data_IF_261339623741
#
_entry.id   IF_261339623741
#
_cell.length_a   1.000
_cell.length_b   1.000
_cell.length_c   1.000
_cell.angle_alpha   90.00
_cell.angle_beta   90.00
_cell.angle_gamma   90.00
#
_symmetry.space_group_name_H-M   'P 1'
#
loop_
_entity.id
_entity.type
_entity.pdbx_description
1 polymer ?
#
# COMPACT_ATOMS: atom_id res chain seq x y z
N UNK A 1 8.08 12.38 -2.44
CA UNK A 1 8.45 12.98 -1.36
C UNK A 1 8.48 11.64 -0.11
N UNK A 2 7.10 10.54 0.09
CA UNK A 2 7.41 9.56 0.98
C UNK A 2 8.15 7.96 0.64
N UNK A 3 8.00 8.10 -0.61
CA UNK A 3 9.29 6.93 -1.37
C UNK A 3 10.35 7.32 -0.98
N UNK A 4 10.93 8.79 -1.23
CA UNK A 4 12.20 9.56 -0.87
C UNK A 4 12.65 9.29 0.80
N UNK A 5 12.33 9.61 1.16
CA UNK A 5 11.87 10.40 2.96
C UNK A 5 12.54 8.28 3.48
N UNK A 6 11.49 7.29 3.16
CA UNK A 6 11.56 6.14 3.81
C UNK A 6 13.02 5.61 2.90
N UNK A 7 12.93 5.28 1.36
CA UNK A 7 14.56 5.10 0.81
C UNK A 7 15.92 5.65 1.51
N UNK A 8 16.02 6.78 1.82
CA UNK A 8 16.75 7.99 2.64
C UNK A 8 17.17 7.17 3.92
N UNK A 9 16.39 6.62 4.26
CA UNK A 9 16.44 6.36 5.96
C UNK A 9 16.86 4.50 6.39
N UNK A 10 16.01 3.87 5.04
CA UNK A 10 16.61 2.16 5.09
C UNK A 10 17.86 2.40 4.11
N UNK A 11 18.53 3.15 3.68
CA UNK A 11 19.96 3.62 2.83
C UNK A 11 20.98 3.71 3.84
N UNK A 12 20.15 4.59 4.98
CA UNK A 12 21.85 4.98 6.14
C UNK A 12 21.44 4.19 7.37
N UNK A 13 20.85 3.41 7.24
CA UNK A 13 20.85 2.62 8.77
C UNK A 13 20.57 1.36 8.56
N UNK A 14 20.03 0.94 7.48
CA UNK A 14 19.61 -0.97 7.33
C UNK A 14 21.28 -1.47 7.15
N UNK A 15 21.56 -2.51 7.98
CA UNK A 15 22.98 -3.01 7.22
C UNK A 15 23.23 -3.77 5.94
N UNK A 16 21.99 -4.38 5.20
CA UNK A 16 22.17 -4.83 3.74
C UNK A 16 20.61 -4.01 3.36
N UNK A 17 20.48 -4.50 1.86
CA UNK A 17 19.40 -4.31 1.17
C UNK A 17 18.89 -4.73 0.14
N UNK A 18 19.70 -6.13 0.28
CA UNK A 18 19.33 -6.76 -1.18
C UNK A 18 18.21 -7.06 -2.59
N UNK A 19 17.12 -6.58 -1.57
CA UNK A 19 16.26 -7.00 -1.93
C UNK A 19 15.31 -5.44 -2.24
N UNK A 20 15.72 -4.44 -1.93
CA UNK A 20 15.58 -3.13 -2.39
C UNK A 20 16.40 -2.62 -3.61
N UNK A 21 17.28 -3.43 -3.39
CA UNK A 21 18.30 -3.01 -4.43
C UNK A 21 18.27 -3.74 -5.85
N UNK A 22 17.42 -4.69 -6.00
CA UNK A 22 16.79 -5.61 -6.71
C UNK A 22 15.78 -4.70 -7.37
N UNK A 23 14.41 -3.85 -6.27
CA UNK A 23 13.63 -3.55 -6.49
C UNK A 23 13.96 -1.73 -7.73
N UNK A 24 14.86 -1.53 -7.09
CA UNK A 24 15.49 -0.32 -7.76
C UNK A 24 15.86 -1.07 -9.07
N UNK A 25 16.45 -1.75 -9.07
CA UNK A 25 16.94 -2.22 -10.38
C UNK A 25 16.16 -2.15 -11.53
N UNK A 26 14.99 -2.79 -11.51
CA UNK A 26 13.69 -3.27 -11.72
C UNK A 26 13.26 -1.69 -12.03
N UNK A 27 13.21 -0.32 -11.09
CA UNK A 27 12.64 0.92 -11.11
C UNK A 27 13.32 0.80 -12.30
N UNK A 28 14.81 1.59 -12.67
CA UNK A 28 15.06 1.43 -13.90
C UNK A 28 14.86 1.55 -15.01
N UNK A 29 14.85 -0.28 -15.27
CA UNK A 29 14.15 -1.05 -16.35
C UNK A 29 12.91 -0.43 -16.95
N UNK A 30 11.76 -0.16 -15.54
CA UNK A 30 10.43 0.07 -15.64
C UNK A 30 10.37 1.85 -16.21
N UNK A 31 10.84 2.27 -15.63
CA UNK A 31 11.09 4.01 -16.03
C UNK A 31 11.77 4.31 -17.36
N UNK A 32 12.37 3.38 -17.74
CA UNK A 32 13.30 3.65 -19.55
C UNK A 32 11.82 3.26 -20.11
N UNK A 33 10.74 2.59 -20.11
CA UNK A 33 9.48 2.32 -20.87
C UNK A 33 8.78 3.43 -21.05
N UNK A 34 8.69 3.69 -19.36
CA UNK A 34 7.40 4.98 -19.19
C UNK A 34 7.72 5.63 -18.13
N UNK A 35 8.03 7.02 -17.89
CA UNK A 35 8.46 7.66 -16.80
C UNK A 35 7.82 7.78 -15.24
N UNK A 36 6.22 7.40 -15.54
CA UNK A 36 5.88 7.52 -14.11
C UNK A 36 6.05 5.67 -13.28
N UNK A 37 6.44 4.48 -14.23
CA UNK A 37 6.41 3.39 -13.70
C UNK A 37 7.36 3.22 -12.71
N UNK A 38 7.13 3.92 -11.97
CA UNK A 38 8.73 4.67 -10.41
C UNK A 38 8.37 3.12 -9.31
N UNK A 39 9.15 2.80 -8.58
CA UNK A 39 8.61 2.18 -7.44
C UNK A 39 7.92 3.00 -6.51
N UNK A 40 6.30 2.44 -5.93
CA UNK A 40 5.63 3.22 -5.38
C UNK A 40 6.02 2.90 -3.75
N UNK A 41 5.34 3.52 -3.13
CA UNK A 41 5.55 3.74 -1.44
C UNK A 41 5.06 2.21 -0.64
N UNK A 42 4.06 1.53 -1.51
CA UNK A 42 3.78 -0.45 -0.75
C UNK A 42 4.84 -0.54 -1.57
N UNK A 43 5.45 -1.12 -3.00
CA UNK A 43 6.69 -1.66 -2.89
C UNK A 43 8.01 -1.25 -2.51
N UNK A 44 8.07 -0.03 -2.16
CA UNK A 44 9.48 0.11 -1.17
C UNK A 44 8.84 -0.20 0.23
N UNK A 45 7.82 0.08 0.95
CA UNK A 45 8.04 -1.09 2.43
C UNK A 45 7.75 -1.88 1.92
N UNK A 46 7.17 -2.82 1.37
CA UNK A 46 6.94 -4.37 0.88
C UNK A 46 8.91 -5.13 0.74
N UNK A 47 9.50 -3.56 0.04
CA UNK A 47 11.20 -4.60 -0.24
C UNK A 47 11.84 -4.22 1.24
N UNK A 48 11.50 -3.36 1.56
CA UNK A 48 12.31 -2.97 2.88
C UNK A 48 11.70 -2.93 4.01
N UNK A 49 10.76 -3.70 4.27
CA UNK A 49 10.17 -4.87 5.48
C UNK A 49 11.06 -6.19 5.47
N UNK A 50 11.08 -6.86 4.34
CA UNK A 50 11.55 -8.42 3.52
C UNK A 50 13.07 -8.36 3.94
N UNK A 51 14.22 -6.42 3.52
CA UNK A 51 15.22 -6.78 3.82
C UNK A 51 15.59 -6.58 5.44
N UNK A 52 14.51 -5.69 6.81
CA UNK A 52 14.39 -5.53 7.35
C UNK A 52 14.15 -6.96 8.46
N UNK A 53 13.67 -8.16 7.98
CA UNK A 53 13.33 -9.03 8.22
C UNK A 53 14.79 -10.25 8.28
N UNK A 54 15.16 -10.03 7.12
CA UNK A 54 16.25 -10.99 6.61
C UNK A 54 17.92 -10.58 6.82
N UNK A 55 17.59 -8.83 7.40
CA UNK A 55 19.36 -8.89 7.35
C UNK A 55 19.55 -7.89 8.19
N UNK A 56 18.64 -7.73 9.64
CA UNK A 56 18.34 -6.92 11.14
C UNK A 56 19.30 -7.97 11.94
N UNK A 57 19.60 -9.52 11.24
CA UNK A 57 20.35 -10.47 12.42
C UNK A 57 19.41 -10.69 13.45
N UNK A 58 17.99 -10.10 13.44
CA UNK A 58 17.28 -10.35 14.56
C UNK A 58 16.53 -11.59 13.94
N UNK A 59 16.26 -12.29 12.77
CA UNK A 59 15.47 -13.40 12.27
C UNK A 59 16.67 -14.56 11.91
N UNK A 60 16.05 -16.07 12.29
CA UNK A 60 16.26 -16.61 10.69
C UNK A 60 15.09 -16.29 9.25
N UNK A 61 16.15 -17.05 8.32
CA UNK A 61 15.41 -16.98 7.09
C UNK A 61 13.67 -18.05 7.05
N UNK A 62 13.94 -18.88 8.15
CA UNK A 62 12.53 -19.50 8.27
C UNK A 62 11.74 -18.60 8.98
N UNK A 63 11.99 -18.11 9.88
CA UNK A 63 11.28 -17.24 10.79
C UNK A 63 10.91 -16.20 9.87
N UNK A 64 12.13 -15.52 9.01
CA UNK A 64 11.37 -14.49 8.19
C UNK A 64 10.38 -14.37 6.97
N UNK A 65 10.49 -15.77 6.28
CA UNK A 65 9.77 -16.01 5.45
C UNK A 65 8.10 -16.31 6.34
N UNK A 66 8.43 -17.21 7.63
CA UNK A 66 7.12 -17.40 8.03
C UNK A 66 6.34 -15.51 8.33
N UNK A 67 6.86 -14.96 8.66
CA UNK A 67 5.86 -13.54 8.94
C UNK A 67 5.72 -13.02 7.47
N UNK A 68 6.60 -13.02 6.59
CA UNK A 68 5.85 -12.57 5.55
C UNK A 68 4.43 -13.48 4.97
N UNK A 69 4.52 -14.94 5.18
CA UNK A 69 3.08 -15.71 4.49
C UNK A 69 2.74 -15.66 5.46
N UNK A 70 1.91 -15.28 6.63
CA UNK A 70 1.21 -14.90 7.67
C UNK A 70 0.30 -13.64 7.59
N UNK A 71 1.46 -12.76 6.64
CA UNK A 71 0.78 -11.14 6.58
C UNK A 71 1.22 -10.64 7.38
N UNK A 72 2.62 -10.44 7.80
CA UNK A 72 2.48 -9.07 8.67
C UNK A 72 2.81 -7.84 7.97
N UNK A 73 2.79 -7.64 6.84
CA UNK A 73 3.20 -6.42 5.94
C UNK A 73 1.20 -6.37 5.95
N UNK A 74 0.55 -7.10 5.75
CA UNK A 74 -1.24 -6.71 6.26
C UNK A 74 -1.44 -5.65 7.31
N UNK A 75 -0.86 -6.12 7.85
CA UNK A 75 -1.11 -5.74 10.06
C UNK A 75 -0.27 -4.15 9.82
N UNK A 76 0.85 -4.64 9.45
CA UNK A 76 1.12 -3.17 9.04
C UNK A 76 0.74 -2.10 8.37
N UNK A 77 -0.42 -2.17 7.19
CA UNK A 77 -1.16 -1.59 6.25
C UNK A 77 -2.55 -1.35 7.40
N UNK A 78 -2.78 -1.90 8.13
CA UNK A 78 -3.93 -2.07 8.51
C UNK A 78 -3.86 -1.13 9.61
N UNK A 79 -2.65 -1.36 10.42
CA UNK A 79 -2.66 -0.65 11.76
C UNK A 79 -2.39 0.92 11.47
N UNK A 80 -1.51 1.43 10.49
CA UNK A 80 -1.08 2.42 9.88
C UNK A 80 -2.11 3.11 9.63
N UNK A 81 -3.12 2.38 8.71
CA UNK A 81 -4.50 3.09 7.99
C UNK A 81 -5.52 3.50 9.42
N UNK A 82 -5.74 2.85 10.06
CA UNK A 82 -7.00 2.70 10.66
C UNK A 82 -6.66 4.58 11.64
N UNK A 83 -5.48 4.49 12.22
CA UNK A 83 -5.27 5.79 11.93
C UNK A 83 -5.76 7.16 11.37
N UNK A 84 -5.71 6.50 10.07
CA UNK A 84 -6.25 8.05 9.05
C UNK A 84 -8.16 7.49 9.06
N UNK A 85 -8.64 6.00 9.11
CA UNK A 85 -9.98 6.23 9.20
C UNK A 85 -10.19 6.34 10.49
N UNK A 86 -10.00 6.55 11.73
CA UNK A 86 -10.10 7.18 13.37
C UNK A 86 -10.56 8.57 12.76
N UNK A 87 -9.44 9.39 12.18
CA UNK A 87 -9.56 11.10 11.83
C UNK A 87 -10.32 10.86 11.14
N UNK A 88 -11.03 10.15 9.70
CA UNK A 88 -11.74 10.68 8.83
C UNK A 88 -13.08 10.73 9.63
N UNK A 89 -13.51 9.44 10.58
CA UNK A 89 -14.66 9.66 11.26
C UNK A 89 -15.07 10.91 12.57
N UNK A 90 -13.70 11.44 12.93
CA UNK A 90 -13.85 12.49 14.21
C UNK A 90 -14.39 13.60 13.33
N UNK A 91 -13.31 13.59 12.01
CA UNK A 91 -13.90 14.89 10.91
C UNK A 91 -15.09 15.14 10.17
N UNK A 92 -15.55 14.10 9.70
CA UNK A 92 -17.59 13.60 9.70
C UNK A 92 -18.04 14.55 10.85
N UNK A 93 -18.09 13.69 12.44
CA UNK A 93 -18.59 13.74 13.20
C UNK A 93 -18.35 15.66 13.62
N UNK A 94 -17.43 16.51 13.30
CA UNK A 94 -16.94 17.36 13.51
C UNK A 94 -17.91 18.46 12.39
N UNK A 95 -17.62 18.04 11.32
CA UNK A 95 -18.05 18.96 10.15
C UNK A 95 -19.85 18.41 10.01
N UNK A 96 -19.94 17.88 11.19
CA UNK A 96 -21.99 17.95 11.12
C UNK A 96 -22.24 16.93 10.23
N UNK A 97 -21.99 16.64 9.53
CA UNK A 97 -22.05 15.91 7.75
C UNK A 97 -23.26 15.22 7.90
N UNK A 98 -24.26 15.24 7.21
CA UNK A 98 -25.38 14.65 6.61
C UNK A 98 -25.25 13.15 6.40
N UNK A 99 -26.32 12.76 6.15
CA UNK A 99 -26.42 11.03 5.54
C UNK A 99 -25.46 11.40 4.28
N UNK A 100 -24.86 10.44 3.47
CA UNK A 100 -24.36 10.56 2.18
C UNK A 100 -25.78 9.43 1.48
N UNK A 101 -26.05 9.95 0.27
CA UNK A 101 -26.97 9.33 -1.14
C UNK A 101 -25.94 9.19 -2.43
N UNK A 102 -25.66 8.37 -3.27
CA UNK A 102 -24.94 7.87 -4.34
C UNK A 102 -25.50 8.83 -5.30
N UNK A 103 -25.01 9.52 -5.92
CA UNK A 103 -26.29 10.68 -7.30
C UNK A 103 -26.03 9.40 -8.06
N UNK A 104 -27.32 9.04 -8.90
CA UNK A 104 -27.69 7.93 -9.88
C UNK A 104 -27.11 8.28 -11.12
N UNK A 105 -26.77 9.53 -11.70
CA UNK A 105 -25.83 9.77 -13.21
C UNK A 105 -24.66 9.19 -12.58
N UNK A 106 -23.96 8.75 -11.54
CA UNK A 106 -22.75 8.40 -11.30
C UNK A 106 -22.69 6.88 -11.29
N UNK A 107 -24.00 5.73 -12.17
CA UNK A 107 -24.56 4.72 -11.34
C UNK A 107 -24.61 3.91 -12.86
N UNK A 108 -24.33 2.93 -14.02
CA UNK A 108 -24.61 2.74 -14.66
C UNK A 108 -25.16 1.09 -14.53
N UNK A 109 -26.56 1.63 -14.61
CA UNK A 109 -28.26 0.39 -14.40
C UNK A 109 -28.02 -0.15 -16.20
N UNK A 110 -27.78 -1.55 -15.17
CA UNK A 110 -27.58 -2.36 -17.01
C UNK A 110 -28.75 -3.58 -16.46
N UNK A 111 -29.72 -3.48 -16.46
CA UNK A 111 -31.00 -4.20 -16.27
C UNK A 111 -31.46 -5.42 -16.82
N UNK A 112 -31.31 -6.75 -16.81
CA UNK A 112 -31.82 -7.50 -17.40
C UNK A 112 -33.24 -7.45 -18.64
N UNK A 113 -33.28 -7.86 -19.65
CA UNK A 113 -34.50 -7.29 -20.46
C UNK A 113 -35.96 -7.53 -20.15
N UNK A 114 -35.91 -8.21 -19.08
CA UNK A 114 -37.47 -8.72 -18.26
C UNK A 114 -37.73 -7.49 -17.45
N UNK A 115 -36.73 -6.69 -16.70
CA UNK A 115 -36.95 -5.58 -16.15
C UNK A 115 -36.94 -4.70 -16.66
N UNK A 116 -36.80 -4.29 -18.02
CA UNK A 116 -36.77 -3.38 -18.83
C UNK A 116 -38.03 -2.91 -19.12
N UNK A 117 -38.82 -3.86 -19.61
CA UNK A 117 -40.56 -3.82 -19.94
C UNK A 117 -41.23 -3.24 -19.24
N UNK A 118 -40.90 -3.52 -17.56
CA UNK A 118 -41.85 -2.86 -16.46
C UNK A 118 -41.38 -1.98 -15.88
N UNK A 119 -40.14 -0.99 -16.23
CA UNK A 119 -39.94 0.13 -15.55
C UNK A 119 -40.01 1.37 -16.83
#
# INVERSE_FOLDING_TARGET
MRVQILKEYVKEHFPATPVLDYALAVEKITTSKKPNLILNVDGLIGAAVVDLLRCSGCFTAEEAQEYIEIGALNGLFVLGRTIGFIGHYLDQKRLKQGLYRHPWDDISYILPEAMMEEA
#
